data_IF_614347875324
#
_entry.id   IF_614347875324
#
_cell.length_a   1.000
_cell.length_b   1.000
_cell.length_c   1.000
_cell.angle_alpha   90.00
_cell.angle_beta   90.00
_cell.angle_gamma   90.00
#
_symmetry.space_group_name_H-M   'P 1'
#
loop_
_entity.id
_entity.type
_entity.pdbx_description
1 polymer ?
#
# COMPACT_ATOMS: atom_id res chain seq x y z
N UNK A 1 -13.16 -16.65 10.96
CA UNK A 1 -12.26 -16.53 9.99
C UNK A 1 -10.97 -15.31 9.35
N UNK A 2 -10.10 -15.31 8.79
CA UNK A 2 -8.99 -15.02 8.55
C UNK A 2 -9.92 -14.06 7.02
N UNK A 3 -9.07 -12.74 6.81
CA UNK A 3 -9.22 -11.92 5.47
C UNK A 3 -9.35 -13.01 4.19
N UNK A 4 -8.06 -13.86 4.25
CA UNK A 4 -7.95 -14.31 2.78
C UNK A 4 -9.10 -15.31 2.73
N UNK A 5 -9.78 -15.69 3.49
CA UNK A 5 -10.67 -16.99 3.40
C UNK A 5 -12.13 -16.34 3.41
N UNK A 6 -12.36 -15.09 3.27
CA UNK A 6 -13.70 -14.23 3.06
C UNK A 6 -13.99 -13.51 1.91
N UNK A 7 -12.64 -13.62 0.83
CA UNK A 7 -12.56 -12.48 -0.28
C UNK A 7 -11.74 -13.40 -1.29
N UNK A 8 -12.54 -13.73 -2.34
CA UNK A 8 -11.85 -14.17 -3.47
C UNK A 8 -10.79 -12.71 -4.29
N UNK A 9 -10.94 -11.82 -4.08
CA UNK A 9 -10.72 -10.21 -4.62
C UNK A 9 -10.52 -9.53 -3.42
N UNK A 10 -9.33 -8.45 -3.04
CA UNK A 10 -8.90 -7.83 -2.73
C UNK A 10 -7.58 -6.41 -3.35
N UNK A 11 -8.44 -4.98 -3.01
CA UNK A 11 -7.65 -4.20 -4.08
C UNK A 11 -7.16 -2.82 -2.72
N UNK A 12 -6.34 -1.78 -3.27
CA UNK A 12 -6.18 -1.16 -2.41
C UNK A 12 -5.43 -0.18 -3.17
N UNK A 13 -5.05 1.09 -2.14
CA UNK A 13 -4.47 2.34 -2.86
C UNK A 13 -4.13 2.98 -1.43
N UNK A 14 -2.51 3.15 -1.75
CA UNK A 14 -1.81 3.65 -0.70
C UNK A 14 -1.58 2.58 0.52
N UNK A 15 -2.22 3.55 1.96
CA UNK A 15 -2.02 2.48 3.12
C UNK A 15 -2.94 1.37 2.60
N UNK A 16 -3.97 1.20 1.76
CA UNK A 16 -5.16 0.09 1.41
C UNK A 16 -4.37 -0.49 0.86
N UNK A 17 -3.17 0.04 0.07
CA UNK A 17 -2.55 -1.28 -0.96
C UNK A 17 -1.81 -2.03 -0.25
N UNK A 18 -1.13 -1.31 0.88
CA UNK A 18 0.08 -1.81 2.20
C UNK A 18 -1.15 -3.43 2.48
N UNK A 19 -2.06 -2.87 3.00
CA UNK A 19 -2.98 -4.01 3.70
C UNK A 19 -3.93 -4.88 3.06
N UNK A 20 -4.14 -4.53 1.65
CA UNK A 20 -4.05 -5.28 0.32
C UNK A 20 -3.01 -6.68 0.43
N UNK A 21 -2.06 -6.12 0.89
CA UNK A 21 -0.75 -6.82 0.58
C UNK A 21 -0.63 -7.39 1.76
N UNK A 22 -0.09 -7.40 2.38
CA UNK A 22 -0.40 -7.99 4.12
C UNK A 22 -1.02 -8.88 4.48
N UNK A 23 -2.89 -8.62 4.18
CA UNK A 23 -3.47 -9.25 4.65
C UNK A 23 -3.63 -10.31 3.36
N UNK A 24 -4.07 -10.06 2.17
CA UNK A 24 -4.21 -10.95 0.84
C UNK A 24 -3.11 -12.06 0.70
N UNK A 25 -1.57 -11.07 0.42
CA UNK A 25 -0.81 -11.98 -0.14
C UNK A 25 0.21 -13.12 0.81
N UNK A 26 0.40 -11.69 2.37
CA UNK A 26 1.88 -12.48 3.14
C UNK A 26 0.54 -13.30 4.15
N UNK A 27 -0.88 -13.30 4.10
CA UNK A 27 -1.63 -13.65 5.12
C UNK A 27 -1.48 -13.41 6.41
N UNK A 28 -1.09 -12.22 6.51
CA UNK A 28 -1.25 -12.07 8.32
C UNK A 28 -2.47 -11.85 9.05
N UNK A 29 -2.19 -11.54 10.38
CA UNK A 29 -3.37 -11.45 11.07
C UNK A 29 -3.96 -9.98 11.05
N UNK A 30 -4.94 -9.51 11.14
CA UNK A 30 -5.74 -7.94 11.69
C UNK A 30 -4.48 -7.54 12.58
N UNK A 31 -4.34 -8.43 13.81
CA UNK A 31 -3.45 -7.81 14.68
C UNK A 31 -2.15 -7.47 14.57
N UNK A 32 -1.27 -8.16 13.52
CA UNK A 32 0.20 -8.13 12.75
C UNK A 32 0.17 -6.58 12.31
N UNK A 33 -1.09 -6.68 11.17
CA UNK A 33 -1.07 -5.30 10.50
C UNK A 33 -1.40 -4.09 11.23
N UNK A 34 -2.61 -4.12 11.93
CA UNK A 34 -2.48 -3.51 13.16
C UNK A 34 -0.59 -2.77 13.51
N UNK A 35 0.15 -3.69 14.28
CA UNK A 35 1.16 -3.50 14.66
C UNK A 35 2.23 -2.97 13.69
N UNK A 36 2.54 -3.55 12.85
CA UNK A 36 2.99 -2.99 11.54
C UNK A 36 2.71 -1.62 11.15
N UNK A 37 1.48 -1.65 10.65
CA UNK A 37 1.00 -0.20 10.46
C UNK A 37 1.00 0.93 12.00
N UNK A 38 1.58 0.53 12.90
CA UNK A 38 1.15 1.27 14.19
C UNK A 38 3.11 1.79 14.03
N UNK A 39 3.71 0.71 13.78
CA UNK A 39 5.25 1.29 13.17
C UNK A 39 5.58 2.01 12.31
N UNK A 40 5.07 1.90 11.17
CA UNK A 40 4.72 2.61 10.32
C UNK A 40 4.46 4.46 10.41
N UNK A 41 3.55 4.32 11.14
CA UNK A 41 2.62 5.29 11.53
C UNK A 41 3.73 6.39 12.21
N UNK A 42 4.79 5.63 12.93
CA UNK A 42 5.99 6.05 13.93
C UNK A 42 6.55 6.89 13.30
N UNK A 43 7.06 6.01 11.94
CA UNK A 43 8.68 6.55 11.07
C UNK A 43 7.98 7.61 10.37
N UNK A 44 6.90 7.33 9.62
CA UNK A 44 5.93 8.62 8.63
C UNK A 44 5.65 9.72 9.22
N UNK A 45 5.45 9.83 10.78
CA UNK A 45 5.07 10.99 11.53
C UNK A 45 5.87 11.37 12.52
N UNK A 46 7.51 11.24 12.38
CA UNK A 46 8.17 11.62 13.81
C UNK A 46 8.08 13.02 13.39
N UNK A 47 7.01 13.75 13.98
CA UNK A 47 7.44 15.00 14.11
C UNK A 47 7.12 15.12 15.50
N UNK A 48 7.70 15.54 16.77
CA UNK A 48 7.94 15.63 18.20
C UNK A 48 5.91 15.55 18.66
N UNK A 49 5.58 14.70 19.26
CA UNK A 49 4.67 14.37 19.84
C UNK A 49 4.49 15.37 21.10
N UNK A 50 3.84 16.57 20.95
CA UNK A 50 3.15 17.41 21.83
C UNK A 50 2.62 16.38 23.04
N UNK A 51 3.01 15.57 24.08
CA UNK A 51 2.57 15.33 25.33
C UNK A 51 1.38 15.42 24.71
N UNK A 52 0.13 14.53 25.60
CA UNK A 52 -1.12 14.77 25.56
C UNK A 52 -1.88 14.68 24.78
N UNK A 53 -2.12 13.44 24.38
CA UNK A 53 -3.75 12.81 23.46
C UNK A 53 -3.71 11.93 23.16
N UNK A 54 -3.59 11.23 23.84
CA UNK A 54 -4.15 9.46 23.49
C UNK A 54 -5.38 8.77 23.00
N UNK A 55 -5.70 9.59 22.01
CA UNK A 55 -7.51 10.10 22.25
C UNK A 55 -7.03 9.79 19.78
N UNK A 56 -6.12 10.37 19.94
CA UNK A 56 -5.94 10.43 18.08
C UNK A 56 -5.93 9.22 17.78
N UNK A 57 -7.41 8.72 17.49
CA UNK A 57 -7.44 7.36 16.39
C UNK A 57 -7.13 7.96 15.58
N UNK A 58 -5.88 6.60 14.70
CA UNK A 58 -4.75 6.29 13.70
C UNK A 58 -5.75 6.37 12.52
N UNK A 59 -7.09 6.02 12.02
CA UNK A 59 -8.16 7.15 11.36
C UNK A 59 -8.03 8.23 10.61
N UNK A 60 -8.32 8.98 11.94
CA UNK A 60 -7.61 10.37 11.76
C UNK A 60 -6.73 10.59 11.55
N UNK A 61 -5.47 10.70 12.00
CA UNK A 61 -4.03 10.75 11.63
C UNK A 61 -3.93 10.41 10.08
N UNK A 62 -4.44 9.03 9.53
CA UNK A 62 -4.19 8.78 7.95
C UNK A 62 -5.45 10.05 7.28
N UNK A 63 -6.31 10.09 7.96
CA UNK A 63 -7.10 11.35 6.92
C UNK A 63 -6.83 12.32 7.14
N UNK A 64 -5.86 13.14 8.19
CA UNK A 64 -5.26 14.41 8.11
C UNK A 64 -4.36 14.34 7.25
N UNK A 65 -3.31 13.11 6.46
CA UNK A 65 -2.63 13.06 6.10
C UNK A 65 -3.14 12.96 4.57
N UNK A 66 -4.23 12.67 3.92
CA UNK A 66 -4.75 11.96 2.84
C UNK A 66 -5.17 13.47 2.60
N UNK A 67 -5.89 14.03 3.39
CA UNK A 67 -6.21 15.77 3.60
C UNK A 67 -5.15 16.93 3.06
N UNK A 68 -4.34 16.38 3.65
CA UNK A 68 -2.64 17.19 3.73
C UNK A 68 -2.02 16.75 2.68
N UNK A 69 -2.05 16.03 1.51
CA UNK A 69 -1.71 15.73 0.37
C UNK A 69 -2.91 16.25 -0.83
N UNK A 70 -3.97 16.54 -0.35
CA UNK A 70 -4.54 17.32 -1.48
C UNK A 70 -4.90 18.49 -1.32
N UNK A 71 -3.54 19.68 -0.39
CA UNK A 71 -3.21 20.73 -0.74
C UNK A 71 -1.71 20.42 -0.63
N UNK A 72 -0.79 20.14 -1.85
CA UNK A 72 0.76 20.81 -1.66
C UNK A 72 1.54 19.95 -1.86
N UNK A 73 1.88 19.14 -3.19
CA UNK A 73 2.96 18.56 -3.76
C UNK A 73 4.26 19.52 -4.09
N UNK A 74 4.71 20.31 -3.36
CA UNK A 74 5.59 21.40 -3.03
C UNK A 74 6.17 21.18 -1.41
N UNK A 75 6.64 20.17 -0.80
CA UNK A 75 7.36 20.10 0.32
C UNK A 75 8.58 18.82 0.20
N UNK A 76 9.47 19.64 0.35
CA UNK A 76 10.85 19.40 0.76
C UNK A 76 11.17 18.31 0.42
N UNK A 77 11.89 17.70 -0.77
CA UNK A 77 12.48 16.82 -1.23
C UNK A 77 13.69 16.09 -0.41
N UNK A 78 14.34 17.07 0.85
CA UNK A 78 15.11 16.70 1.74
C UNK A 78 14.98 15.69 2.91
N UNK A 79 13.13 16.68 3.35
CA UNK A 79 12.78 15.77 4.96
C UNK A 79 12.02 14.59 4.44
N UNK A 80 11.33 14.52 2.70
CA UNK A 80 10.86 13.73 2.26
C UNK A 80 11.97 12.02 1.69
N UNK A 81 13.17 12.00 1.53
CA UNK A 81 14.05 11.41 1.76
C UNK A 81 14.01 10.58 2.59
N UNK A 82 14.80 11.00 3.48
CA UNK A 82 15.49 10.37 4.78
C UNK A 82 13.82 9.33 5.28
N UNK A 83 12.28 9.95 5.34
CA UNK A 83 11.17 9.26 5.19
C UNK A 83 10.97 8.22 4.63
N UNK A 84 11.04 8.45 3.19
CA UNK A 84 11.29 7.26 2.05
C UNK A 84 11.68 6.38 2.14
N UNK A 85 13.49 6.60 2.71
CA UNK A 85 14.48 5.48 3.01
C UNK A 85 14.04 4.28 3.92
N UNK A 86 13.51 4.76 5.10
CA UNK A 86 13.11 4.62 6.62
C UNK A 86 11.81 3.55 5.87
N UNK A 87 10.84 4.10 4.97
CA UNK A 87 9.62 3.74 4.78
C UNK A 87 9.78 2.79 3.81
N UNK A 88 10.91 2.34 2.80
CA UNK A 88 11.00 1.33 1.51
C UNK A 88 11.93 0.30 2.67
N UNK A 89 12.52 0.49 3.40
CA UNK A 89 13.40 -0.23 4.38
C UNK A 89 12.32 -1.26 4.98
N UNK A 90 11.23 -0.68 5.55
CA UNK A 90 10.54 -1.15 6.28
C UNK A 90 9.55 -1.98 5.45
N UNK A 91 9.02 -1.96 4.47
CA UNK A 91 8.38 -2.28 3.05
C UNK A 91 9.34 -3.56 2.73
N UNK A 92 10.30 -3.44 2.65
CA UNK A 92 11.40 -4.44 1.98
C UNK A 92 11.27 -5.76 3.48
N UNK A 93 11.41 -5.36 4.49
CA UNK A 93 11.54 -6.56 5.55
C UNK A 93 10.03 -7.21 5.71
N UNK A 94 8.93 -6.65 5.39
CA UNK A 94 7.37 -6.62 5.79
C UNK A 94 7.13 -7.90 4.40
N UNK A 95 7.54 -7.35 3.26
CA UNK A 95 7.36 -8.15 1.69
C UNK A 95 8.27 -9.66 1.94
N UNK A 96 9.40 -9.28 2.31
CA UNK A 96 10.70 -10.18 2.29
C UNK A 96 10.11 -11.56 2.13
N UNK A 97 10.17 -12.07 1.33
CA UNK A 97 9.22 -13.54 0.95
C UNK A 97 11.00 -14.38 0.79
N UNK A 98 10.48 -15.72 0.89
CA UNK A 98 11.87 -16.90 0.75
C UNK A 98 11.43 -17.35 -0.70
N UNK A 99 9.81 -17.40 -1.12
CA UNK A 99 9.52 -18.25 -2.68
C UNK A 99 9.51 -17.24 -3.57
N UNK A 100 10.03 -16.03 -3.39
CA UNK A 100 9.89 -15.54 -4.74
C UNK A 100 9.83 -13.60 -4.50
N UNK A 101 10.17 -12.68 -5.53
CA UNK A 101 9.75 -11.46 -5.48
C UNK A 101 9.24 -10.70 -5.92
N UNK A 102 8.56 -11.49 -6.93
CA UNK A 102 7.84 -11.08 -7.71
C UNK A 102 5.83 -11.15 -7.22
N UNK A 103 5.32 -10.35 -7.56
CA UNK A 103 3.98 -10.19 -6.93
C UNK A 103 3.05 -11.16 -8.08
N UNK A 104 3.75 -11.78 -9.15
CA UNK A 104 2.86 -12.74 -10.13
C UNK A 104 2.95 -13.91 -9.11
N UNK A 105 4.11 -14.37 -8.60
CA UNK A 105 4.54 -15.54 -7.95
C UNK A 105 3.91 -16.03 -6.97
N UNK A 106 2.58 -14.98 -5.89
CA UNK A 106 1.80 -15.52 -5.11
C UNK A 106 0.30 -15.66 -5.68
N UNK A 107 0.11 -15.91 -7.08
CA UNK A 107 -0.85 -16.15 -7.54
C UNK A 107 -0.96 -17.65 -7.35
N UNK A 108 0.46 -18.61 -7.68
CA UNK A 108 0.04 -20.30 -7.56
C UNK A 108 -0.04 -20.76 -5.64
N UNK A 109 -0.37 -19.56 -5.03
CA UNK A 109 -0.04 -19.71 -3.57
C UNK A 109 -2.08 -20.70 -3.01
N UNK A 110 -2.75 -20.41 -3.80
CA UNK A 110 -4.26 -20.59 -3.92
C UNK A 110 -4.67 -19.25 -2.60
N UNK A 111 -4.56 -18.55 -3.17
CA UNK A 111 -4.68 -16.57 -2.21
C UNK A 111 -5.82 -16.05 -2.66
N UNK A 112 -5.85 -14.80 -2.33
CA UNK A 112 -7.00 -14.46 -2.74
C UNK A 112 -6.31 -13.47 -3.92
N UNK A 113 -6.77 -12.84 -4.88
CA UNK A 113 -6.88 -12.06 -6.33
C UNK A 113 -6.53 -10.75 -5.44
N UNK A 114 -5.71 -10.13 -5.50
CA UNK A 114 -4.85 -9.06 -5.09
C UNK A 114 -4.24 -8.17 -6.32
N UNK A 115 -4.95 -6.57 -6.49
CA UNK A 115 -4.63 -5.88 -6.55
C UNK A 115 -4.61 -4.44 -6.16
N UNK A 116 -3.30 -3.54 -6.49
CA UNK A 116 -3.10 -2.16 -5.93
C UNK A 116 -2.95 -1.10 -6.73
N UNK A 117 -3.67 0.05 -6.50
CA UNK A 117 -3.63 1.12 -7.62
C UNK A 117 -2.20 1.79 -7.40
N UNK A 118 -2.21 2.64 -8.52
CA UNK A 118 -1.01 3.64 -8.20
C UNK A 118 -1.19 5.09 -9.64
N UNK A 119 -0.47 6.10 -9.90
CA UNK A 119 -0.63 6.97 -11.01
C UNK A 119 0.77 6.73 -12.11
N UNK A 120 0.74 6.74 -12.69
CA UNK A 120 1.65 6.74 -13.44
C UNK A 120 2.10 8.14 -13.72
N UNK A 121 2.79 9.09 -13.40
CA UNK A 121 3.33 10.52 -13.46
C UNK A 121 4.31 10.52 -14.92
N UNK A 122 4.62 9.91 -15.25
CA UNK A 122 5.42 9.81 -16.85
C UNK A 122 4.79 9.75 -17.90
N UNK A 123 3.67 10.32 -18.30
CA UNK A 123 2.34 10.28 -18.85
C UNK A 123 1.69 11.44 -18.66
N UNK A 124 1.00 11.97 -19.95
CA UNK A 124 0.21 12.83 -19.89
C UNK A 124 -0.88 12.84 -20.54
N UNK A 125 -1.88 12.65 -20.36
CA UNK A 125 -2.87 13.26 -19.04
C UNK A 125 -2.20 11.63 -18.05
N UNK A 126 -2.00 12.18 -16.73
CA UNK A 126 -1.43 11.06 -15.83
C UNK A 126 -2.68 9.59 -15.84
N UNK A 127 -1.85 8.55 -16.10
CA UNK A 127 -2.83 7.58 -15.77
C UNK A 127 -2.98 6.44 -14.64
N UNK A 128 -3.90 6.07 -14.36
CA UNK A 128 -3.76 5.00 -13.09
C UNK A 128 -3.08 3.20 -13.82
N UNK A 129 -2.30 2.99 -13.29
CA UNK A 129 -1.59 1.86 -13.09
C UNK A 129 -1.87 1.01 -11.90
N UNK A 130 -2.30 -0.66 -12.73
CA UNK A 130 -2.35 -1.30 -11.61
C UNK A 130 -1.74 -2.61 -11.67
N UNK A 131 -0.84 -2.99 -10.09
CA UNK A 131 -0.23 -3.85 -9.69
C UNK A 131 -1.10 -5.33 -9.57
N UNK A 132 -1.07 -6.00 -10.01
CA UNK A 132 -2.11 -7.58 -9.31
C UNK A 132 -1.21 -8.32 -9.53
N UNK A 133 -1.51 -9.72 -9.09
CA UNK A 133 -0.70 -11.01 -8.85
C UNK A 133 -1.85 -11.71 -9.34
N UNK A 134 -2.43 -11.95 -10.49
CA UNK A 134 -3.15 -12.29 -11.25
C UNK A 134 -3.03 -11.91 -12.93
N UNK A 135 -3.47 -13.26 -13.71
CA UNK A 135 -3.32 -12.41 -14.77
C UNK A 135 -5.26 -12.86 -15.61
N UNK A 136 -5.57 -11.37 -16.43
CA UNK A 136 -6.46 -12.06 -17.39
C UNK A 136 -6.66 -13.13 -17.81
N UNK A 137 -7.61 -13.91 -18.50
CA UNK A 137 -7.79 -15.15 -19.56
C UNK A 137 -7.25 -14.79 -20.70
N UNK A 138 -6.67 -15.14 -21.79
CA UNK A 138 -6.07 -15.05 -22.76
C UNK A 138 -6.75 -14.01 -23.88
N UNK A 139 -7.04 -13.13 -24.43
CA UNK A 139 -7.80 -12.47 -25.64
C UNK A 139 -8.71 -11.67 -24.55
N UNK A 140 -8.78 -11.31 -23.29
CA UNK A 140 -9.15 -10.42 -22.80
C UNK A 140 -8.54 -8.85 -23.09
N UNK A 141 -9.47 -7.40 -23.31
CA UNK A 141 -8.78 -6.49 -23.50
C UNK A 141 -8.21 -6.10 -22.31
N UNK A 142 -6.93 -5.66 -22.14
CA UNK A 142 -6.27 -4.78 -21.51
C UNK A 142 -6.94 -3.35 -21.34
N UNK A 143 -7.58 -3.41 -20.51
CA UNK A 143 -8.34 -1.68 -20.93
C UNK A 143 -6.72 -0.67 -20.48
N UNK A 144 -5.86 -0.45 -21.45
CA UNK A 144 -4.89 0.91 -21.32
C UNK A 144 -5.50 2.03 -21.77
N UNK A 145 -5.94 2.76 -20.53
CA UNK A 145 -6.78 3.90 -20.97
C UNK A 145 -5.84 4.85 -21.89
N UNK A 146 -6.79 4.72 -23.04
CA UNK A 146 -5.88 5.32 -23.94
C UNK A 146 -5.39 6.71 -24.41
N UNK A 147 -4.03 7.39 -24.74
CA UNK A 147 -4.10 8.78 -24.72
C UNK A 147 -5.00 8.92 -26.06
N UNK A 148 -6.07 9.81 -25.88
CA UNK A 148 -6.76 10.55 -26.76
C UNK A 148 -5.46 11.32 -27.49
#
# INVERSE_FOLDING_TARGET
>A
KRIHEMFDLICGTSTGGMLAVALGIKLMTLDKCEEIYKRLGKLVFAEPVPKDNEAATWREKLDQLYKSSSQRVRVAVHGAKHSADQFERLLKEMCADEDGNLLIDSAVKGIPKVFVVSTLVSVVPAQPFVFRNYQYPSGTPEMYLSPS
#
